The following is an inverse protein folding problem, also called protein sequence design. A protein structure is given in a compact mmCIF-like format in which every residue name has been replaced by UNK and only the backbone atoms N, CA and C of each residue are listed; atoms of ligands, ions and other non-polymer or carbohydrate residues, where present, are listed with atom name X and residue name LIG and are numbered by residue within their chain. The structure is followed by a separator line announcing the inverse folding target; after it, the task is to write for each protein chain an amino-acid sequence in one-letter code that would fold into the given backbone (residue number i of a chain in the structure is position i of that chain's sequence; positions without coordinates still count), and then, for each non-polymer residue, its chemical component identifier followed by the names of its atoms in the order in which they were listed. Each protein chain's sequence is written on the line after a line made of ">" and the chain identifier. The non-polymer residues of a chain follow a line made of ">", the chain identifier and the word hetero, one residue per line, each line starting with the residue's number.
data_IF_709915468597
#
_entry.id   IF_709915468597
#
_cell.length_a   1.000
_cell.length_b   1.000
_cell.length_c   1.000
_cell.angle_alpha   90.00
_cell.angle_beta   90.00
_cell.angle_gamma   90.00
#
_symmetry.space_group_name_H-M   'P 1'
#
loop_
_entity.id
_entity.type
_entity.pdbx_description
1 polymer ?
#
# COMPACT_ATOMS: atom_id res chain seq x y z
N UNK A 1 35.44 76.69 24.45
CA UNK A 1 35.05 75.81 25.73
C UNK A 1 33.90 76.25 26.59
N UNK A 2 32.78 75.10 26.38
CA UNK A 2 32.98 74.34 27.70
C UNK A 2 32.52 72.77 26.83
N UNK A 3 33.18 71.89 27.94
CA UNK A 3 33.13 70.26 27.62
C UNK A 3 31.75 69.92 27.90
N UNK A 4 30.96 68.69 27.28
CA UNK A 4 29.70 67.87 28.01
C UNK A 4 29.93 66.97 26.58
N UNK A 5 30.19 65.33 27.04
CA UNK A 5 29.99 64.27 26.76
C UNK A 5 29.06 64.01 28.03
N UNK A 6 28.49 62.75 27.86
CA UNK A 6 28.30 62.26 27.65
C UNK A 6 26.64 61.40 27.64
N UNK A 7 26.10 60.17 26.22
CA UNK A 7 24.69 59.58 27.14
C UNK A 7 24.66 58.22 25.67
N UNK A 8 25.46 56.98 26.17
CA UNK A 8 25.50 55.88 25.71
C UNK A 8 23.81 55.41 25.75
N UNK A 9 22.91 55.13 24.65
CA UNK A 9 21.72 54.78 24.35
C UNK A 9 21.52 53.44 24.26
N UNK A 10 22.39 52.57 25.15
CA UNK A 10 21.17 51.23 25.00
C UNK A 10 20.19 50.86 24.34
N UNK A 11 19.92 50.57 23.54
CA UNK A 11 18.06 50.24 22.93
C UNK A 11 18.13 48.22 23.37
N UNK A 12 17.39 48.25 23.88
CA UNK A 12 16.97 47.00 24.57
C UNK A 12 15.86 45.99 23.76
N UNK A 13 16.03 45.03 23.36
CA UNK A 13 15.18 43.80 22.72
C UNK A 13 14.14 44.20 22.51
N UNK A 14 13.55 43.40 21.10
CA UNK A 14 12.16 42.71 21.37
C UNK A 14 12.70 41.33 20.28
N UNK A 15 12.75 40.39 20.58
CA UNK A 15 12.69 39.17 19.85
C UNK A 15 12.12 38.65 19.46
N UNK A 16 10.89 38.74 18.58
CA UNK A 16 9.09 38.43 18.30
C UNK A 16 9.63 36.74 18.52
N UNK A 17 9.14 35.85 19.47
CA UNK A 17 9.17 34.67 19.05
C UNK A 17 8.08 34.28 18.39
N UNK A 18 8.22 33.89 16.87
CA UNK A 18 7.32 32.91 16.07
C UNK A 18 7.23 31.99 16.55
N UNK A 19 6.01 31.61 17.73
CA UNK A 19 5.53 30.21 17.96
C UNK A 19 5.33 29.18 16.33
N UNK A 20 5.97 28.63 15.88
CA UNK A 20 5.97 27.45 14.26
C UNK A 20 4.99 26.70 14.99
N UNK A 21 3.38 26.73 14.87
CA UNK A 21 3.13 25.95 15.39
C UNK A 21 2.70 24.82 14.18
N UNK A 22 3.24 23.81 14.08
CA UNK A 22 3.63 22.84 13.69
C UNK A 22 2.17 22.36 12.58
N UNK A 23 2.28 22.21 11.39
CA UNK A 23 1.27 21.39 10.97
C UNK A 23 0.44 20.57 11.56
N UNK A 24 -0.82 20.23 12.21
CA UNK A 24 -1.16 18.68 11.95
C UNK A 24 -0.85 17.46 11.40
N UNK A 25 -0.25 16.58 12.34
CA UNK A 25 0.77 15.70 11.86
C UNK A 25 -0.66 14.65 11.01
N UNK A 26 -0.68 14.71 9.59
CA UNK A 26 -1.16 14.27 8.46
C UNK A 26 -1.09 12.74 8.69
N UNK A 27 -2.20 12.25 9.21
CA UNK A 27 -2.13 10.58 9.65
C UNK A 27 -1.69 9.88 8.64
N UNK A 28 -0.71 9.54 9.03
CA UNK A 28 0.18 8.75 7.80
C UNK A 28 -0.52 7.42 7.42
N UNK A 29 0.05 7.12 6.04
CA UNK A 29 -0.55 5.48 5.45
C UNK A 29 0.43 4.61 6.35
N UNK A 30 0.01 3.39 6.86
CA UNK A 30 -0.33 2.51 7.82
C UNK A 30 -0.11 1.26 6.73
N UNK A 31 1.36 0.70 6.98
CA UNK A 31 0.72 -0.96 6.16
C UNK A 31 0.37 -1.74 7.06
N UNK A 32 -0.26 -2.49 6.67
CA UNK A 32 -1.37 -3.64 7.68
C UNK A 32 -0.86 -5.26 7.37
N UNK A 33 -0.56 -5.42 6.13
CA UNK A 33 -0.43 -6.72 5.41
C UNK A 33 0.75 -6.74 4.68
N UNK A 34 1.61 -7.73 4.25
CA UNK A 34 2.93 -8.10 3.60
C UNK A 34 2.44 -9.56 2.96
N UNK A 35 3.30 -9.13 1.38
CA UNK A 35 3.31 -11.11 1.29
C UNK A 35 4.68 -10.80 0.09
N UNK A 36 5.00 -11.67 -0.51
CA UNK A 36 5.99 -11.94 -1.55
C UNK A 36 5.11 -12.75 -2.81
N UNK A 37 5.16 -11.97 -3.82
CA UNK A 37 4.79 -13.39 -5.22
C UNK A 37 5.18 -14.04 -5.52
N UNK A 38 4.58 -15.40 -5.16
CA UNK A 38 5.53 -16.88 -5.93
C UNK A 38 5.07 -17.39 -6.82
N UNK A 39 5.54 -17.71 -7.84
CA UNK A 39 5.26 -18.54 -8.89
C UNK A 39 4.01 -19.34 -8.57
N UNK A 40 3.14 -20.18 -9.20
CA UNK A 40 2.29 -21.28 -9.86
C UNK A 40 2.17 -21.44 -10.65
N UNK A 41 1.35 -21.33 -11.75
CA UNK A 41 1.64 -21.93 -13.22
C UNK A 41 2.57 -20.90 -14.12
N UNK A 42 2.84 -20.07 -13.78
CA UNK A 42 3.49 -19.21 -14.37
C UNK A 42 4.75 -18.95 -13.45
N UNK A 43 5.41 -17.64 -14.30
CA UNK A 43 7.14 -17.29 -13.56
C UNK A 43 6.18 -15.82 -12.81
N UNK A 44 6.55 -15.40 -12.06
CA UNK A 44 5.93 -14.18 -11.14
C UNK A 44 6.58 -13.78 -9.96
N UNK A 45 6.69 -12.48 -9.89
CA UNK A 45 7.82 -11.78 -8.64
C UNK A 45 7.34 -11.06 -8.66
N UNK A 46 7.60 -10.39 -6.66
CA UNK A 46 7.10 -9.05 -6.35
C UNK A 46 7.26 -9.27 -5.22
N UNK A 47 6.50 -7.71 -4.53
CA UNK A 47 5.80 -7.90 -3.13
C UNK A 47 4.39 -7.11 -3.44
N UNK A 48 3.81 -7.49 -2.63
CA UNK A 48 2.31 -7.09 -2.46
C UNK A 48 2.04 -6.59 -0.70
N UNK A 49 1.36 -5.65 -0.95
CA UNK A 49 1.25 -5.01 0.81
C UNK A 49 -0.23 -3.89 0.52
N UNK A 50 -0.70 -4.80 1.60
CA UNK A 50 -1.91 -3.58 2.01
C UNK A 50 -1.65 -2.32 3.32
N UNK A 51 -2.29 -1.55 2.38
CA UNK A 51 -2.13 -0.01 3.16
C UNK A 51 -3.33 0.52 3.64
N UNK A 52 -3.05 0.71 4.68
CA UNK A 52 -4.79 1.70 5.35
C UNK A 52 -4.10 3.07 5.24
N UNK A 53 -4.90 3.76 4.70
CA UNK A 53 -4.78 5.68 4.46
C UNK A 53 -5.96 5.87 5.98
N UNK A 54 -5.39 7.55 5.95
CA UNK A 54 -5.95 8.35 7.19
C UNK A 54 -7.68 8.45 6.54
N UNK A 55 -7.97 8.04 5.41
CA UNK A 55 -9.83 8.07 4.84
C UNK A 55 -10.64 6.65 5.30
N UNK A 56 -9.52 5.97 6.08
CA UNK A 56 -9.65 4.87 6.54
C UNK A 56 -10.04 3.97 5.25
N UNK A 57 -9.87 4.06 3.85
CA UNK A 57 -9.61 3.20 2.30
C UNK A 57 -8.40 2.76 2.69
N UNK A 58 -8.20 1.62 1.90
CA UNK A 58 -7.61 0.33 2.24
C UNK A 58 -7.21 -0.12 0.59
N UNK A 59 -5.80 0.06 0.25
CA UNK A 59 -4.96 -0.47 -1.24
C UNK A 59 -4.37 -1.67 -1.07
N UNK A 60 -4.18 -2.47 -1.68
CA UNK A 60 -2.96 -3.16 -1.95
C UNK A 60 -2.51 -2.74 -3.39
N UNK A 61 -1.12 -2.77 -3.05
CA UNK A 61 -0.49 -2.64 -3.71
C UNK A 61 0.72 -3.29 -3.93
N UNK A 62 1.14 -3.78 -5.64
CA UNK A 62 2.07 -4.40 -5.95
C UNK A 62 3.62 -3.36 -6.22
N UNK A 63 4.28 -4.56 -5.90
CA UNK A 63 5.94 -3.37 -6.03
C UNK A 63 7.05 -4.36 -7.32
N UNK A 64 7.81 -3.86 -8.05
CA UNK A 64 8.37 -4.71 -8.94
C UNK A 64 7.47 -5.60 -9.03
N UNK A 65 6.57 -5.87 -9.70
CA UNK A 65 5.59 -6.67 -9.97
C UNK A 65 6.11 -7.14 -11.49
N UNK A 66 6.09 -8.58 -11.24
CA UNK A 66 5.92 -8.94 -12.55
C UNK A 66 5.30 -10.52 -13.00
N UNK A 67 4.51 -10.78 -13.78
CA UNK A 67 4.27 -12.08 -13.96
C UNK A 67 4.27 -12.22 -15.65
N UNK A 68 4.45 -13.45 -16.08
CA UNK A 68 4.13 -13.57 -17.58
C UNK A 68 2.78 -13.58 -17.55
N UNK A 69 2.39 -12.95 -19.37
CA UNK A 69 1.09 -12.76 -19.52
C UNK A 69 0.61 -14.00 -19.53
N UNK A 70 -1.08 -13.26 -19.24
CA UNK A 70 -2.51 -14.04 -19.81
C UNK A 70 -3.32 -13.32 -20.18
N UNK A 71 -4.03 -14.15 -21.14
CA UNK A 71 -5.17 -13.17 -21.64
C UNK A 71 -6.22 -12.89 -21.05
N UNK A 72 -6.70 -12.71 -19.87
CA UNK A 72 -7.42 -12.01 -18.87
C UNK A 72 -7.15 -12.67 -17.26
N UNK A 73 -6.28 -11.87 -17.03
CA UNK A 73 -5.95 -11.96 -15.77
C UNK A 73 -6.92 -11.30 -14.81
N UNK A 74 -7.43 -11.46 -13.18
CA UNK A 74 -8.03 -11.25 -12.29
C UNK A 74 -6.95 -11.01 -10.96
N UNK A 75 -7.50 -10.26 -10.29
CA UNK A 75 -6.49 -9.94 -8.57
C UNK A 75 -7.52 -10.20 -7.94
N UNK A 76 -7.53 -11.69 -7.18
CA UNK A 76 -8.77 -11.83 -6.17
C UNK A 76 -7.72 -11.97 -5.13
N UNK A 77 -8.74 -11.70 -3.98
CA UNK A 77 -8.38 -11.85 -2.47
C UNK A 77 -9.32 -13.22 -2.16
N UNK A 78 -8.21 -14.08 -1.43
CA UNK A 78 -8.89 -15.23 -1.20
C UNK A 78 -8.65 -16.07 0.52
N UNK A 79 -9.18 -16.62 0.83
CA UNK A 79 -9.11 -17.16 2.59
C UNK A 79 -7.36 -17.76 2.13
N UNK A 80 -7.19 -17.31 3.12
CA UNK A 80 -5.55 -18.01 3.51
C UNK A 80 -5.48 -19.87 3.22
N UNK A 81 -6.34 -20.33 3.52
CA UNK A 81 -7.13 -21.85 3.64
C UNK A 81 -7.25 -22.17 2.36
N UNK A 82 -7.55 -21.24 1.10
CA UNK A 82 -7.93 -21.45 -0.31
C UNK A 82 -7.16 -22.15 -1.01
N UNK A 83 -7.19 -23.55 -1.26
CA UNK A 83 -6.00 -24.21 -1.96
C UNK A 83 -5.29 -23.57 -3.32
N UNK A 84 -4.01 -23.76 -4.22
CA UNK A 84 -3.45 -23.54 -4.68
C UNK A 84 -3.17 -24.17 -5.82
N UNK A 85 -4.00 -25.38 -5.97
CA UNK A 85 -4.32 -25.93 -7.17
C UNK A 85 -5.44 -25.98 -8.15
N UNK A 86 -5.37 -24.92 -8.86
CA UNK A 86 -6.70 -24.75 -9.58
C UNK A 86 -7.95 -24.64 -9.64
N UNK A 87 -8.28 -24.86 -8.48
CA UNK A 87 -9.27 -24.84 -7.82
C UNK A 87 -9.68 -23.72 -6.91
N UNK A 88 -9.60 -22.86 -7.39
CA UNK A 88 -10.13 -21.29 -5.99
C UNK A 88 -11.82 -21.84 -5.64
N UNK A 89 -12.11 -21.84 -4.86
CA UNK A 89 -13.28 -22.13 -4.27
C UNK A 89 -14.00 -21.08 -4.50
N UNK A 90 -15.83 -20.96 -5.13
CA UNK A 90 -16.23 -19.45 -5.24
C UNK A 90 -16.24 -18.51 -4.09
N UNK A 91 -15.19 -18.32 -3.26
CA UNK A 91 -15.15 -17.85 -2.04
C UNK A 91 -13.72 -16.92 -2.38
N UNK A 92 -14.00 -15.77 -3.36
CA UNK A 92 -13.09 -14.98 -3.51
C UNK A 92 -13.59 -13.42 -3.78
N UNK A 93 -12.98 -12.46 -3.36
CA UNK A 93 -13.30 -10.89 -3.96
C UNK A 93 -12.68 -10.50 -4.95
N UNK A 94 -13.04 -10.22 -6.02
CA UNK A 94 -12.31 -9.61 -7.16
C UNK A 94 -12.10 -7.97 -7.01
N UNK A 95 -10.77 -7.79 -7.01
CA UNK A 95 -10.22 -6.52 -7.12
C UNK A 95 -10.13 -5.59 -8.50
N UNK A 96 -10.25 -6.78 -9.73
CA UNK A 96 -10.21 -6.11 -10.90
C UNK A 96 -9.64 -7.11 -11.96
N UNK A 97 -9.48 -6.26 -12.94
CA UNK A 97 -8.66 -6.95 -13.77
C UNK A 97 -7.07 -6.80 -13.62
N UNK A 98 -6.24 -7.31 -13.95
CA UNK A 98 -4.44 -6.83 -14.04
C UNK A 98 -4.20 -5.91 -14.93
N UNK A 99 -3.97 -4.68 -13.99
CA UNK A 99 -3.30 -3.60 -15.23
C UNK A 99 -2.33 -3.72 -15.85
N UNK A 100 -1.31 -4.22 -16.06
CA UNK A 100 -0.72 -4.67 -16.41
C UNK A 100 0.52 -6.20 -15.91
N UNK A 101 1.58 -6.75 -16.91
CA UNK A 101 2.25 -7.85 -16.45
C UNK A 101 3.66 -7.35 -15.84
N UNK A 102 4.10 -6.02 -15.57
CA UNK A 102 4.96 -5.60 -15.32
C UNK A 102 4.79 -3.86 -14.41
N UNK A 103 5.66 -3.42 -13.47
CA UNK A 103 5.32 -2.65 -13.07
C UNK A 103 4.74 -1.84 -11.68
N UNK A 104 4.72 -1.27 -11.21
CA UNK A 104 3.94 -1.00 -9.64
C UNK A 104 2.69 -0.50 -10.03
N UNK A 105 1.66 -1.16 -9.39
CA UNK A 105 -0.06 -1.14 -9.41
C UNK A 105 -0.53 -1.49 -8.39
N UNK A 106 -1.78 -0.50 -8.65
CA UNK A 106 -2.93 -0.43 -6.73
C UNK A 106 -3.83 -0.70 -7.13
N UNK A 107 -4.86 -1.44 -6.44
CA UNK A 107 -6.19 -2.20 -6.13
C UNK A 107 -6.79 -1.52 -4.64
N UNK A 108 -8.07 -0.60 -5.18
CA UNK A 108 -8.80 -0.15 -3.84
C UNK A 108 -9.64 -1.63 -3.40
N UNK A 109 -9.43 -1.86 -2.18
CA UNK A 109 -9.89 -2.59 -1.29
C UNK A 109 -11.17 -2.24 -0.14
N UNK A 110 -12.28 -2.39 -0.74
CA UNK A 110 -13.43 -1.87 -0.51
C UNK A 110 -13.74 -2.20 1.40
N UNK A 111 -14.22 -1.21 2.42
CA UNK A 111 -13.85 -1.25 3.62
C UNK A 111 -14.44 -2.61 4.26
N UNK A 112 -15.36 -3.28 3.82
CA UNK A 112 -16.35 -4.05 3.75
C UNK A 112 -16.07 -5.83 4.03
N UNK A 113 -14.82 -5.36 3.39
CA UNK A 113 -13.79 -6.86 2.88
C UNK A 113 -13.16 -7.45 4.32
N UNK A 114 -13.84 -8.23 4.63
CA UNK A 114 -12.30 -9.12 5.93
C UNK A 114 -11.63 -9.61 5.44
N UNK A 115 -10.00 -8.67 5.89
CA UNK A 115 -8.78 -9.07 5.54
C UNK A 115 -7.96 -10.37 6.65
N UNK A 116 -8.79 -10.87 7.79
CA UNK A 116 -8.76 -11.56 8.60
C UNK A 116 -9.00 -12.94 8.03
N UNK A 117 -10.29 -13.06 7.32
CA UNK A 117 -10.37 -14.65 6.04
C UNK A 117 -9.53 -13.97 5.24
N UNK A 118 -9.98 -12.84 4.04
CA UNK A 118 -8.83 -12.86 3.02
C UNK A 118 -7.67 -12.30 2.97
N UNK A 119 -6.77 -13.26 3.38
CA UNK A 119 -5.00 -12.45 3.53
C UNK A 119 -4.63 -13.34 2.09
N UNK A 120 -4.67 -13.76 1.50
CA UNK A 120 -3.77 -13.62 -0.09
C UNK A 120 -4.63 -13.66 -1.14
N UNK A 121 -3.64 -12.87 -2.08
CA UNK A 121 -3.67 -12.90 -3.36
C UNK A 121 -3.36 -13.74 -4.27
N UNK A 122 -4.36 -13.87 -5.42
CA UNK A 122 -4.05 -14.94 -6.37
C UNK A 122 -4.31 -13.72 -7.80
N UNK A 123 -3.55 -14.15 -8.52
CA UNK A 123 -3.54 -13.70 -10.15
C UNK A 123 -3.50 -15.11 -10.67
N UNK A 124 -5.30 -14.77 -11.20
CA UNK A 124 -6.06 -15.72 -11.87
C UNK A 124 -6.09 -15.38 -13.12
N UNK A 125 -6.18 -16.85 -14.25
CA UNK A 125 -6.27 -16.60 -15.90
C UNK A 125 -7.79 -17.44 -15.65
N UNK A 126 -9.31 -16.41 -16.37
CA UNK A 126 -10.41 -16.35 -16.66
C UNK A 126 -10.22 -17.70 -17.54
N UNK A 127 -9.96 -17.37 -18.98
CA UNK A 127 -10.07 -18.60 -19.95
C UNK A 127 -9.37 -20.08 -19.64
N UNK A 128 -8.35 -19.87 -18.79
CA UNK A 128 -7.93 -21.23 -18.48
C UNK A 128 -8.01 -21.69 -16.91
N UNK A 129 -9.04 -21.14 -16.09
CA UNK A 129 -9.46 -21.25 -14.91
C UNK A 129 -8.10 -21.67 -14.45
N UNK A 130 -6.97 -20.89 -13.78
CA UNK A 130 -5.49 -21.10 -13.55
C UNK A 130 -5.29 -20.22 -12.76
N UNK A 131 -4.27 -20.23 -12.09
CA UNK A 131 -3.53 -19.66 -10.21
C UNK A 131 -2.08 -19.18 -11.23
N UNK A 132 -1.93 -18.20 -11.46
CA UNK A 132 -0.77 -18.17 -12.60
C UNK A 132 0.01 -17.62 -11.30
N UNK A 133 -0.16 -16.98 -9.65
CA UNK A 133 0.85 -16.72 -8.86
C UNK A 133 0.09 -16.04 -7.83
N UNK A 134 0.68 -16.71 -6.46
CA UNK A 134 -0.22 -16.05 -5.61
C UNK A 134 1.03 -14.94 -4.27
N UNK A 135 0.52 -14.44 -3.70
CA UNK A 135 0.28 -14.02 -2.71
C UNK A 135 -0.17 -14.01 -1.27
N UNK A 136 0.38 -14.61 -0.35
CA UNK A 136 0.08 -14.81 1.69
C UNK A 136 0.44 -13.84 2.01
N UNK A 137 -0.56 -13.49 2.57
CA UNK A 137 -0.23 -11.71 3.38
C UNK A 137 -0.33 -11.89 4.97
N UNK A 138 0.99 -11.76 5.44
CA UNK A 138 0.94 -11.62 6.97
C UNK A 138 1.12 -10.13 7.73
N UNK A 139 0.97 -9.91 8.65
CA UNK A 139 1.14 -9.15 9.17
C UNK A 139 2.44 -8.13 8.94
N UNK A 140 2.17 -6.80 8.92
CA UNK A 140 4.13 -6.34 8.75
C UNK A 140 4.33 -5.73 9.82
#
# INVERSE_FOLDING_TARGET
>A
MPRSRPALLATAATAVALLSAAPPAMAANVELLRGTVRPASHDARGVATVVARPDGSRTLNLRRFRIDPGPVVRVWLVPKSARSDGRIDDDYKDLGRLKGSKGNQSYRIPKSIDLRRYSSVVFWCVPFTSNLARADLGRS
#
